data_IF_676855374716
#
_entry.id   IF_676855374716
#
_cell.length_a   1.000
_cell.length_b   1.000
_cell.length_c   1.000
_cell.angle_alpha   90.00
_cell.angle_beta   90.00
_cell.angle_gamma   90.00
#
_symmetry.space_group_name_H-M   'P 1'
#
loop_
_entity.id
_entity.type
_entity.pdbx_description
1 polymer ?
#
# COMPACT_ATOMS: atom_id res chain seq x y z
N UNK A 1 7.13 -2.51 -26.43
CA UNK A 1 6.42 -1.22 -25.86
C UNK A 1 5.24 -2.10 -25.63
N UNK A 2 4.29 -1.14 -24.54
CA UNK A 2 2.79 -2.36 -24.25
C UNK A 2 1.76 -1.83 -24.93
N UNK A 3 1.37 -2.62 -25.45
CA UNK A 3 0.06 -2.29 -26.16
C UNK A 3 -1.08 -1.88 -25.83
N UNK A 4 -1.63 -0.94 -26.30
CA UNK A 4 -2.72 -0.57 -25.95
C UNK A 4 -4.51 -1.07 -25.66
N UNK A 5 -5.16 -1.50 -25.05
CA UNK A 5 -6.11 -1.51 -25.15
C UNK A 5 -6.77 -1.86 -26.35
N UNK A 6 -7.35 -1.39 -26.46
CA UNK A 6 -7.60 -1.26 -28.16
C UNK A 6 -7.27 -2.36 -28.68
N UNK A 7 -6.15 -2.01 -28.97
CA UNK A 7 -4.78 -3.34 -29.86
C UNK A 7 -5.25 -4.68 -29.68
N UNK A 8 -5.22 -4.62 -27.86
CA UNK A 8 -5.26 -5.99 -27.75
C UNK A 8 -6.56 -6.49 -28.27
N UNK A 9 -7.61 -5.55 -27.69
CA UNK A 9 -9.10 -6.24 -27.94
C UNK A 9 -9.22 -6.60 -29.56
N UNK A 10 -8.67 -6.18 -30.69
CA UNK A 10 -8.20 -6.08 -32.53
C UNK A 10 -7.80 -7.19 -32.03
N UNK A 11 -6.72 -7.38 -31.59
CA UNK A 11 -6.04 -8.66 -31.73
C UNK A 11 -6.51 -10.17 -31.34
N UNK A 12 -7.34 -10.04 -30.01
CA UNK A 12 -7.97 -11.14 -29.66
C UNK A 12 -9.39 -11.25 -30.70
N UNK A 13 -10.01 -10.57 -31.04
CA UNK A 13 -10.98 -10.55 -31.68
C UNK A 13 -10.95 -10.65 -33.61
N UNK A 14 -9.45 -10.17 -33.41
CA UNK A 14 -8.82 -11.14 -35.03
C UNK A 14 -8.64 -12.59 -34.94
N UNK A 15 -8.34 -12.80 -33.77
CA UNK A 15 -7.66 -14.33 -33.30
C UNK A 15 -8.86 -15.14 -33.64
N UNK A 16 -9.94 -14.40 -32.88
CA UNK A 16 -10.97 -15.51 -32.98
C UNK A 16 -11.93 -15.39 -34.28
N UNK A 17 -11.51 -14.55 -35.16
CA UNK A 17 -12.81 -14.81 -36.16
C UNK A 17 -14.24 -14.00 -35.86
N UNK A 18 -13.67 -12.59 -34.90
CA UNK A 18 -14.95 -12.01 -34.86
C UNK A 18 -14.89 -10.34 -35.40
N UNK A 19 -15.74 -9.47 -35.68
CA UNK A 19 -15.93 -8.20 -36.00
C UNK A 19 -14.59 -7.46 -35.36
N UNK A 20 -13.70 -7.12 -35.91
CA UNK A 20 -12.47 -6.09 -35.59
C UNK A 20 -12.97 -5.15 -34.99
N UNK A 21 -12.94 -4.06 -33.60
CA UNK A 21 -14.14 -3.02 -33.31
C UNK A 21 -12.87 -2.07 -33.73
N UNK A 22 -13.51 -0.70 -34.17
CA UNK A 22 -12.48 0.87 -34.10
C UNK A 22 -12.57 1.46 -32.80
N UNK A 23 -13.10 0.99 -31.67
CA UNK A 23 -12.90 1.24 -30.50
C UNK A 23 -13.66 0.27 -29.01
N UNK A 24 -13.11 0.44 -28.01
CA UNK A 24 -13.69 -0.75 -26.95
C UNK A 24 -14.43 0.09 -26.10
N UNK A 25 -13.73 1.28 -25.40
CA UNK A 25 -14.46 1.60 -24.21
C UNK A 25 -15.87 2.44 -25.06
N UNK A 26 -17.00 2.26 -23.89
CA UNK A 26 -18.57 2.71 -24.46
C UNK A 26 -19.00 1.75 -25.44
N UNK A 27 -18.26 0.90 -26.31
CA UNK A 27 -18.63 -0.20 -27.65
C UNK A 27 -20.03 -1.03 -27.06
N UNK A 28 -21.33 -0.78 -27.82
CA UNK A 28 -22.54 -1.47 -27.61
C UNK A 28 -22.69 -2.76 -28.28
N UNK A 29 -21.45 -3.47 -28.73
CA UNK A 29 -21.00 -4.80 -29.47
C UNK A 29 -21.23 -5.78 -28.23
N UNK A 30 -21.88 -6.81 -28.42
CA UNK A 30 -21.86 -8.24 -26.94
C UNK A 30 -20.97 -8.44 -27.45
N UNK A 31 -19.98 -8.86 -28.35
CA UNK A 31 -18.85 -9.97 -28.70
C UNK A 31 -17.06 -8.73 -27.48
N UNK A 32 -17.40 -7.32 -28.10
CA UNK A 32 -16.67 -6.53 -27.77
C UNK A 32 -16.46 -6.48 -26.31
N UNK A 33 -17.78 -6.05 -25.39
CA UNK A 33 -17.98 -6.15 -24.38
C UNK A 33 -17.70 -7.61 -23.53
N UNK A 34 -17.87 -8.89 -24.23
CA UNK A 34 -17.49 -9.95 -23.65
C UNK A 34 -15.59 -10.02 -23.47
N UNK A 35 -15.43 -9.62 -24.54
CA UNK A 35 -13.90 -9.77 -24.77
C UNK A 35 -13.11 -8.45 -23.87
N UNK A 36 -13.46 -7.39 -23.50
CA UNK A 36 -13.11 -6.37 -22.65
C UNK A 36 -13.39 -7.03 -21.25
N UNK A 37 -14.50 -7.72 -20.78
CA UNK A 37 -14.64 -8.21 -19.93
C UNK A 37 -13.82 -9.34 -19.21
N UNK A 38 -13.82 -10.22 -20.56
CA UNK A 38 -12.73 -11.14 -20.37
C UNK A 38 -11.39 -11.32 -19.49
N UNK A 39 -11.04 -10.23 -20.53
CA UNK A 39 -9.77 -9.47 -20.82
C UNK A 39 -9.30 -8.81 -19.47
N UNK A 40 -9.90 -7.93 -18.72
CA UNK A 40 -10.22 -7.49 -17.20
C UNK A 40 -9.78 -8.58 -16.37
N UNK A 41 -10.92 -10.03 -16.52
CA UNK A 41 -10.73 -11.13 -15.31
C UNK A 41 -9.52 -11.63 -15.94
N UNK A 42 -9.13 -11.64 -16.84
CA UNK A 42 -7.58 -12.69 -17.08
C UNK A 42 -6.11 -11.59 -16.81
N UNK A 43 -6.46 -10.08 -16.46
CA UNK A 43 -5.31 -9.50 -15.88
C UNK A 43 -5.59 -9.85 -14.42
N UNK A 44 -6.68 -9.35 -13.82
CA UNK A 44 -6.82 -10.24 -12.12
C UNK A 44 -6.79 -11.35 -12.03
N UNK A 45 -6.53 -12.13 -13.03
CA UNK A 45 -6.43 -13.55 -12.32
C UNK A 45 -4.39 -13.74 -12.78
N UNK A 46 -3.84 -12.88 -13.17
CA UNK A 46 -2.34 -12.79 -13.81
C UNK A 46 -1.58 -12.47 -12.45
N UNK A 47 -2.65 -11.35 -12.10
CA UNK A 47 -1.75 -10.83 -10.62
C UNK A 47 -1.81 -11.73 -9.35
N UNK A 48 -2.42 -12.49 -9.66
CA UNK A 48 -2.97 -13.58 -8.35
C UNK A 48 -2.18 -14.68 -8.62
N UNK A 49 -1.47 -14.86 -9.43
CA UNK A 49 -0.53 -16.00 -9.97
C UNK A 49 0.72 -15.80 -10.11
N UNK A 50 1.21 -14.71 -10.30
CA UNK A 50 2.55 -14.60 -9.78
C UNK A 50 2.88 -13.26 -8.70
N UNK A 51 3.99 -13.21 -8.12
CA UNK A 51 4.69 -11.48 -7.70
C UNK A 51 5.26 -11.20 -8.56
N UNK A 52 4.73 -10.27 -9.42
CA UNK A 52 5.12 -9.66 -10.90
C UNK A 52 5.73 -8.12 -10.01
N UNK A 53 7.24 -8.18 -10.47
CA UNK A 53 8.10 -7.19 -10.41
C UNK A 53 7.78 -5.76 -10.80
N UNK A 54 6.92 -5.66 -11.95
CA UNK A 54 6.04 -4.84 -12.23
C UNK A 54 4.98 -3.93 -11.09
N UNK A 55 4.61 -4.82 -10.57
CA UNK A 55 3.89 -4.13 -9.90
C UNK A 55 4.09 -4.01 -8.28
N UNK A 56 5.64 -4.13 -8.02
CA UNK A 56 6.23 -3.87 -6.75
C UNK A 56 6.36 -2.16 -6.77
N UNK A 57 5.59 -1.42 -5.67
CA UNK A 57 5.89 0.20 -5.75
C UNK A 57 6.12 0.64 -4.21
N UNK A 58 6.76 1.48 -4.58
CA UNK A 58 7.38 2.34 -3.08
C UNK A 58 6.14 3.48 -2.99
N UNK A 59 5.94 3.16 -1.51
CA UNK A 59 4.87 3.79 -1.02
C UNK A 59 5.12 5.08 0.15
N UNK A 60 5.62 6.37 0.01
CA UNK A 60 6.50 7.16 0.86
C UNK A 60 5.00 8.00 1.39
N UNK A 61 5.42 8.41 2.42
CA UNK A 61 4.24 9.63 3.51
C UNK A 61 5.55 10.16 4.35
N UNK A 62 4.85 11.60 4.63
CA UNK A 62 4.81 12.14 5.93
C UNK A 62 4.42 11.77 7.08
N UNK A 63 4.56 11.48 8.45
CA UNK A 63 4.07 11.45 10.03
C UNK A 63 3.58 12.73 9.89
N UNK A 64 2.52 12.53 10.92
CA UNK A 64 2.05 14.19 11.22
C UNK A 64 1.80 14.52 12.91
N UNK A 65 2.59 15.22 13.64
CA UNK A 65 2.28 15.42 14.79
C UNK A 65 2.49 17.33 15.19
N UNK A 66 1.47 17.56 15.84
CA UNK A 66 1.08 18.37 16.73
C UNK A 66 1.14 18.86 18.13
N UNK A 67 2.25 19.35 17.91
CA UNK A 67 2.78 20.20 19.77
C UNK A 67 1.78 21.09 19.98
N UNK A 68 0.56 21.70 21.03
CA UNK A 68 -0.07 22.51 21.18
C UNK A 68 -0.37 22.23 22.59
N UNK A 69 -0.94 23.41 23.57
CA UNK A 69 -1.27 23.27 24.69
C UNK A 69 -3.40 23.02 25.05
N UNK A 70 -3.13 22.58 25.73
CA UNK A 70 -5.40 22.23 25.62
C UNK A 70 -5.51 22.75 27.51
N UNK A 71 -6.89 22.49 28.16
CA UNK A 71 -7.32 22.66 29.50
C UNK A 71 -8.08 21.16 29.28
N UNK A 72 -7.34 20.66 30.18
CA UNK A 72 -8.00 19.17 30.75
C UNK A 72 -8.63 19.25 32.02
N UNK A 73 -9.74 18.55 32.79
CA UNK A 73 -10.47 18.76 33.81
C UNK A 73 -10.16 16.75 33.99
N UNK A 74 -9.88 16.70 35.29
CA UNK A 74 -10.08 15.22 36.14
C UNK A 74 -11.36 14.33 35.58
N UNK A 75 -11.47 13.51 35.34
CA UNK A 75 -12.27 12.69 35.08
C UNK A 75 -14.01 13.16 33.93
N UNK A 76 -13.17 14.32 32.94
CA UNK A 76 -13.48 14.70 31.80
C UNK A 76 -12.95 13.85 30.23
N UNK A 77 -13.63 13.67 29.32
CA UNK A 77 -13.72 13.27 28.07
C UNK A 77 -13.24 14.40 27.34
N UNK A 78 -13.78 15.80 27.71
CA UNK A 78 -13.53 16.76 26.89
C UNK A 78 -11.92 17.55 27.15
N UNK A 79 -11.49 18.18 26.19
CA UNK A 79 -10.46 19.08 26.15
C UNK A 79 -10.72 20.16 25.45
N UNK A 80 -10.44 21.28 26.12
CA UNK A 80 -10.58 23.14 25.71
C UNK A 80 -9.63 23.45 25.40
N UNK A 81 -9.65 25.02 24.96
CA UNK A 81 -8.68 26.02 24.61
C UNK A 81 -7.76 25.62 24.15
N UNK A 82 -7.83 24.26 22.87
CA UNK A 82 -7.06 23.90 21.89
C UNK A 82 -6.68 25.04 20.86
N UNK A 83 -5.97 25.85 20.73
CA UNK A 83 -5.78 26.79 19.27
C UNK A 83 -6.26 26.48 18.01
N UNK A 84 -5.99 25.32 17.85
CA UNK A 84 -6.84 24.69 16.28
C UNK A 84 -7.07 22.99 16.51
N UNK A 85 -8.18 22.87 16.14
CA UNK A 85 -8.53 21.56 16.04
C UNK A 85 -8.19 20.62 14.88
N UNK A 86 -8.24 22.10 13.61
CA UNK A 86 -8.21 21.78 12.12
C UNK A 86 -7.47 20.39 11.82
N UNK A 87 -8.40 19.41 10.96
CA UNK A 87 -7.34 17.79 10.58
C UNK A 87 -7.11 17.07 11.22
N UNK A 88 -7.64 17.41 12.75
CA UNK A 88 -7.83 16.25 13.72
C UNK A 88 -9.22 15.47 13.71
N UNK A 89 -8.26 13.82 13.53
CA UNK A 89 -9.45 13.04 13.54
C UNK A 89 -9.40 11.48 14.35
N UNK A 90 -10.21 10.92 14.52
CA UNK A 90 -9.93 9.66 15.25
C UNK A 90 -8.92 8.98 15.27
N UNK A 91 -7.75 9.40 14.27
CA UNK A 91 -6.46 8.63 13.47
C UNK A 91 -5.20 8.83 14.44
N UNK A 92 -5.73 9.82 15.01
CA UNK A 92 -4.66 10.75 16.03
C UNK A 92 -4.67 10.23 17.58
N UNK A 93 -3.68 10.15 18.08
CA UNK A 93 -3.23 9.64 19.31
C UNK A 93 -2.69 10.69 20.20
N UNK A 94 -3.20 11.11 21.38
CA UNK A 94 -3.19 11.89 21.97
C UNK A 94 -1.96 11.71 23.30
N UNK A 95 -0.87 12.63 23.30
CA UNK A 95 0.00 12.38 24.36
C UNK A 95 0.48 13.94 25.38
N UNK A 96 0.28 13.47 26.42
CA UNK A 96 0.08 15.04 27.74
C UNK A 96 0.37 13.93 28.88
N UNK A 97 0.87 15.80 29.39
CA UNK A 97 0.93 15.06 31.50
C UNK A 97 -0.39 14.76 32.56
N UNK A 98 -1.43 14.72 31.77
CA UNK A 98 -2.53 14.81 32.07
C UNK A 98 -3.54 13.95 31.22
N UNK A 99 -3.15 13.34 30.11
CA UNK A 99 -3.89 12.13 29.41
C UNK A 99 -3.29 10.91 29.71
N UNK A 100 -4.00 9.67 29.64
CA UNK A 100 -3.72 8.38 29.83
C UNK A 100 -2.88 8.28 28.75
N UNK A 101 -2.45 6.85 28.63
CA UNK A 101 -1.91 6.37 27.58
C UNK A 101 -2.95 5.78 26.42
N UNK A 102 -2.19 5.47 25.24
CA UNK A 102 -3.31 5.03 24.60
C UNK A 102 -4.52 5.98 24.38
N UNK A 103 -4.71 7.39 24.70
CA UNK A 103 -5.80 8.22 24.54
C UNK A 103 -5.46 8.24 23.02
N UNK A 104 -6.98 8.60 22.45
CA UNK A 104 -7.04 9.15 20.77
C UNK A 104 -8.03 10.00 21.06
N UNK A 105 -8.42 11.26 19.66
CA UNK A 105 -9.67 11.71 19.33
C UNK A 105 -10.41 10.97 18.92
N UNK A 106 -11.84 11.19 19.71
CA UNK A 106 -12.76 10.54 19.87
C UNK A 106 -13.80 11.17 18.54
N UNK A 107 -13.51 12.66 19.24
CA UNK A 107 -14.66 13.41 18.43
C UNK A 107 -14.43 14.80 18.67
N UNK A 108 -14.17 16.07 17.17
CA UNK A 108 -13.95 16.93 17.28
C UNK A 108 -15.30 17.81 17.29
N UNK A 109 -15.23 18.64 18.37
CA UNK A 109 -16.44 19.29 18.41
C UNK A 109 -16.68 20.77 18.03
N UNK A 110 -15.62 21.46 18.33
CA UNK A 110 -15.53 22.69 17.53
C UNK A 110 -14.08 23.45 17.09
N UNK A 111 -13.51 24.25 16.40
CA UNK A 111 -12.39 24.16 16.26
C UNK A 111 -11.22 24.79 17.45
N UNK A 112 -11.61 24.77 18.34
CA UNK A 112 -11.40 24.84 19.75
C UNK A 112 -11.29 23.20 20.80
N UNK A 113 -11.99 22.72 20.62
CA UNK A 113 -12.29 21.68 21.37
C UNK A 113 -12.77 20.52 21.04
N UNK A 114 -12.10 19.13 21.81
CA UNK A 114 -12.79 17.86 21.34
C UNK A 114 -12.84 16.69 22.35
N UNK A 115 -13.39 15.60 21.94
CA UNK A 115 -13.27 14.47 22.85
C UNK A 115 -12.39 13.51 22.71
N UNK A 116 -12.16 12.68 23.87
CA UNK A 116 -11.03 11.99 24.02
C UNK A 116 -11.38 10.70 24.41
N UNK A 117 -10.69 9.46 23.64
CA UNK A 117 -11.24 8.15 23.90
C UNK A 117 -11.30 7.84 25.63
N UNK A 118 -10.35 8.26 26.25
CA UNK A 118 -10.24 8.27 27.19
C UNK A 118 -10.87 9.33 28.50
N UNK A 119 -10.81 9.38 30.01
CA UNK A 119 -10.67 10.42 30.83
C UNK A 119 -9.30 10.87 31.13
N UNK A 120 -9.46 12.27 31.34
CA UNK A 120 -8.03 12.84 31.52
C UNK A 120 -8.15 12.56 33.55
N UNK A 121 -6.53 12.14 33.55
CA UNK A 121 -6.22 11.71 34.79
C UNK A 121 -6.03 13.01 35.76
N UNK A 122 -5.90 14.10 35.55
CA UNK A 122 -5.72 15.26 36.27
C UNK A 122 -6.59 16.20 35.14
N UNK A 123 -6.60 17.19 35.95
CA UNK A 123 -7.01 18.37 35.87
C UNK A 123 -5.79 19.60 35.58
N UNK A 124 -5.57 20.37 34.35
CA UNK A 124 -4.71 21.09 34.03
C UNK A 124 -4.97 22.33 33.06
N UNK A 125 -4.46 23.40 33.38
CA UNK A 125 -4.54 24.47 32.46
C UNK A 125 -3.23 25.13 31.42
N UNK A 126 -3.60 25.33 30.33
CA UNK A 126 -2.72 25.04 29.22
C UNK A 126 -1.52 24.12 29.45
N UNK A 127 -2.10 23.34 29.70
CA UNK A 127 -0.96 21.90 29.74
C UNK A 127 -0.66 21.21 28.09
N UNK A 128 0.48 21.17 28.27
CA UNK A 128 1.43 20.76 26.69
C UNK A 128 0.51 19.34 26.09
N UNK A 129 -0.01 19.39 25.10
CA UNK A 129 -0.30 17.92 24.80
C UNK A 129 0.35 18.12 23.08
N UNK A 130 0.62 16.58 22.99
CA UNK A 130 1.12 16.31 21.38
C UNK A 130 -0.39 15.65 20.43
N UNK A 131 -0.39 15.84 19.53
CA UNK A 131 -1.60 15.13 18.49
C UNK A 131 -0.61 14.51 17.69
N UNK A 132 -0.43 13.16 17.65
CA UNK A 132 0.25 12.62 16.91
C UNK A 132 -0.28 11.58 16.01
N UNK A 133 -0.73 11.64 14.53
CA UNK A 133 -0.63 10.69 13.81
C UNK A 133 -0.07 9.03 13.47
N UNK A 134 -1.29 8.25 14.30
CA UNK A 134 -0.62 7.00 14.15
C UNK A 134 -1.11 5.99 13.18
N UNK A 135 -2.58 5.96 12.33
CA UNK A 135 -3.49 5.29 11.27
C UNK A 135 -3.19 6.23 10.25
N UNK A 136 -2.68 5.44 9.35
CA UNK A 136 -2.30 6.20 8.25
C UNK A 136 -2.82 4.81 7.00
N UNK A 137 -3.75 5.71 5.89
CA UNK A 137 -4.48 4.79 5.17
C UNK A 137 -3.50 4.18 3.95
N UNK A 138 -3.61 2.94 3.40
CA UNK A 138 -2.35 2.26 2.60
C UNK A 138 -2.91 2.89 1.16
N UNK A 139 -2.29 2.68 0.56
CA UNK A 139 -2.05 3.22 -1.04
C UNK A 139 -3.54 2.64 -1.95
N UNK A 140 -4.47 3.56 -2.48
CA UNK A 140 -5.46 3.15 -3.23
C UNK A 140 -5.67 1.37 -4.02
N UNK A 141 -4.49 1.38 -4.59
CA UNK A 141 -3.84 0.25 -5.54
C UNK A 141 -3.61 -0.47 -4.26
N UNK A 142 -3.00 -0.88 -2.93
CA UNK A 142 -2.64 -1.80 -2.23
C UNK A 142 -3.37 -2.82 -2.49
N UNK A 143 -2.26 -4.02 -2.66
CA UNK A 143 -2.47 -5.32 -2.18
C UNK A 143 -2.56 -6.46 -1.25
N UNK A 144 -0.71 -6.14 -1.62
CA UNK A 144 -0.32 -6.72 0.03
C UNK A 144 1.29 -5.99 0.22
N UNK A 145 2.14 -6.08 1.64
CA UNK A 145 3.20 -5.30 1.82
C UNK A 145 4.09 -6.52 1.62
N UNK A 146 5.78 -5.94 1.17
CA UNK A 146 6.40 -6.33 0.73
C UNK A 146 7.33 -6.43 2.48
N UNK A 147 7.71 -7.62 2.80
CA UNK A 147 8.14 -7.13 4.21
C UNK A 147 9.98 -6.99 4.47
N UNK A 148 9.82 -6.10 5.60
CA UNK A 148 11.76 -6.07 5.45
C UNK A 148 11.51 -4.80 4.66
N UNK A 149 10.74 -4.13 4.15
CA UNK A 149 10.99 -2.96 3.62
C UNK A 149 9.95 -1.45 4.01
N UNK A 150 10.08 -1.54 5.79
CA UNK A 150 9.53 -0.56 5.62
C UNK A 150 10.69 0.00 6.79
N UNK A 151 10.85 1.65 6.29
CA UNK A 151 11.71 2.51 6.86
C UNK A 151 11.48 3.74 7.31
N UNK A 152 11.92 4.43 8.28
CA UNK A 152 11.93 5.68 8.70
C UNK A 152 13.59 6.38 7.93
N UNK A 153 13.00 7.13 7.21
CA UNK A 153 14.19 7.82 6.01
C UNK A 153 14.33 9.24 6.55
N UNK A 154 13.99 9.49 7.50
CA UNK A 154 14.81 10.65 8.47
C UNK A 154 15.62 10.37 9.43
N UNK A 155 15.36 9.17 10.32
CA UNK A 155 16.45 8.53 11.70
C UNK A 155 17.35 7.30 10.58
N UNK A 156 16.99 7.17 9.45
CA UNK A 156 17.46 5.60 8.67
C UNK A 156 17.51 4.62 10.01
N UNK A 157 16.15 4.28 10.12
CA UNK A 157 15.97 3.19 11.14
C UNK A 157 14.78 2.35 10.31
N UNK A 158 15.35 0.56 10.39
CA UNK A 158 14.09 -0.08 10.25
C UNK A 158 13.03 0.07 11.35
N UNK A 159 12.08 -0.11 10.73
CA UNK A 159 10.72 -0.28 11.41
C UNK A 159 10.15 -1.19 12.01
N UNK A 160 9.81 -1.88 13.18
CA UNK A 160 9.64 -3.33 13.48
C UNK A 160 8.41 -3.58 13.02
N UNK A 161 8.38 -4.70 12.57
CA UNK A 161 6.99 -5.64 12.33
C UNK A 161 7.01 -6.49 11.12
N UNK A 162 5.48 -6.71 10.94
CA UNK A 162 4.63 -6.96 11.28
C UNK A 162 4.33 -7.44 12.94
N UNK A 163 4.05 -6.50 13.84
CA UNK A 163 3.89 -6.87 14.82
C UNK A 163 2.06 -7.91 15.32
N UNK A 164 1.95 -8.88 16.37
CA UNK A 164 0.82 -9.62 16.13
C UNK A 164 0.05 -9.23 17.21
N UNK A 165 -0.68 -9.43 17.27
CA UNK A 165 -2.41 -8.79 17.98
C UNK A 165 -1.74 -8.77 19.59
N UNK A 166 -1.69 -9.59 19.88
CA UNK A 166 -0.95 -9.65 21.32
C UNK A 166 0.32 -8.45 22.04
N UNK A 167 1.42 -8.51 21.10
CA UNK A 167 2.41 -7.51 21.12
C UNK A 167 1.69 -6.26 21.11
N UNK A 168 1.23 -5.95 20.20
CA UNK A 168 0.89 -4.86 19.90
C UNK A 168 -0.30 -4.54 21.11
N UNK A 169 -1.20 -5.09 21.77
CA UNK A 169 -1.77 -4.54 22.95
C UNK A 169 -0.71 -4.51 24.31
N UNK A 170 -0.03 -5.12 23.84
CA UNK A 170 0.59 -4.86 25.42
C UNK A 170 1.93 -3.89 25.11
N UNK A 171 1.83 -3.12 24.13
CA UNK A 171 3.02 -2.62 23.49
C UNK A 171 1.97 -1.23 23.75
N UNK A 172 0.92 -0.63 23.94
CA UNK A 172 -0.49 0.16 24.06
C UNK A 172 -0.78 -0.08 25.61
N UNK A 173 -0.31 -0.77 26.27
CA UNK A 173 -0.75 -0.92 27.62
C UNK A 173 -0.13 0.05 28.45
N UNK A 174 0.99 1.05 27.61
CA UNK A 174 1.52 1.78 28.58
C UNK A 174 2.91 1.62 28.95
N UNK A 175 3.63 0.23 28.69
CA UNK A 175 4.63 -0.15 29.05
C UNK A 175 5.61 0.42 28.17
N UNK A 176 5.98 1.08 27.06
CA UNK A 176 6.76 1.30 25.84
C UNK A 176 5.50 2.50 25.29
N UNK A 177 6.25 3.81 26.02
CA UNK A 177 5.46 5.31 25.45
C UNK A 177 6.42 5.60 24.60
N UNK A 178 7.56 5.41 24.58
CA UNK A 178 8.44 6.15 23.57
C UNK A 178 9.62 5.06 23.36
N UNK A 179 10.40 5.13 22.08
CA UNK A 179 10.99 4.45 22.07
C UNK A 179 12.04 4.41 20.90
N UNK A 180 13.38 3.95 20.43
CA UNK A 180 13.92 4.63 19.15
C UNK A 180 13.62 3.87 17.97
N UNK A 181 12.94 2.66 18.23
CA UNK A 181 11.94 1.94 16.94
C UNK A 181 10.83 1.99 16.91
N UNK A 182 10.15 2.29 16.24
CA UNK A 182 8.86 2.47 15.89
C UNK A 182 8.34 1.13 15.21
N UNK A 183 6.85 0.75 15.70
CA UNK A 183 6.67 -0.88 15.41
C UNK A 183 5.43 -0.44 14.34
N UNK A 184 5.25 -1.30 13.43
CA UNK A 184 4.17 -1.30 12.55
C UNK A 184 3.00 -2.13 12.40
N UNK A 185 2.22 -2.59 11.85
CA UNK A 185 1.06 -3.49 11.67
C UNK A 185 0.14 -2.87 10.60
N UNK A 186 -0.44 -3.74 9.60
CA UNK A 186 -1.80 -3.46 9.76
C UNK A 186 -2.78 -3.93 9.99
N UNK A 187 -3.97 -3.06 10.27
CA UNK A 187 -5.24 -3.80 10.83
C UNK A 187 -6.47 -2.84 10.01
N UNK A 188 -7.61 -3.47 9.39
CA UNK A 188 -9.02 -2.88 8.88
C UNK A 188 -8.56 -2.11 8.01
N UNK A 189 -7.64 -2.55 6.99
CA UNK A 189 -6.60 -1.78 5.54
C UNK A 189 -6.24 -0.95 5.83
N UNK A 190 -5.51 -0.24 6.87
CA UNK A 190 -4.87 0.66 7.42
C UNK A 190 -3.73 0.35 8.16
N UNK A 191 -2.83 1.14 7.68
CA UNK A 191 -1.22 1.45 8.41
C UNK A 191 -1.02 1.80 9.79
N UNK A 192 -0.61 1.43 10.93
CA UNK A 192 -0.47 1.91 12.20
C UNK A 192 0.29 1.53 12.40
N UNK A 193 1.09 2.51 13.18
CA UNK A 193 2.59 2.76 13.66
C UNK A 193 2.25 3.11 15.32
N UNK A 194 3.36 2.92 16.05
CA UNK A 194 3.43 2.93 17.78
C UNK A 194 4.82 2.34 17.85
N UNK A 195 5.55 3.21 19.33
CA UNK A 195 4.37 4.74 19.41
C UNK A 195 4.65 5.67 18.65
N UNK A 196 4.05 6.82 18.95
CA UNK A 196 3.67 8.03 18.35
C UNK A 196 4.76 8.49 18.14
N UNK A 197 4.91 9.36 16.99
CA UNK A 197 6.21 10.45 16.42
C UNK A 197 5.94 11.61 17.21
N UNK A 198 6.81 12.43 17.78
CA UNK A 198 6.31 13.48 18.24
C UNK A 198 6.55 14.35 17.26
N UNK A 199 7.61 14.18 15.97
CA UNK A 199 7.78 15.61 15.06
C UNK A 199 7.68 14.72 13.77
N UNK A 200 7.62 15.20 12.83
CA UNK A 200 7.28 14.99 11.61
C UNK A 200 8.19 14.16 11.24
N UNK A 201 8.06 13.17 10.62
CA UNK A 201 9.11 11.86 9.62
C UNK A 201 8.90 11.97 8.62
N UNK A 202 9.73 11.20 7.88
CA UNK A 202 9.10 10.60 6.71
C UNK A 202 9.35 9.36 6.72
N UNK A 203 8.63 8.26 5.68
CA UNK A 203 8.52 6.66 6.53
C UNK A 203 8.08 6.32 5.20
N UNK A 204 8.88 5.29 4.43
CA UNK A 204 8.33 4.67 3.84
C UNK A 204 8.47 3.45 3.21
N UNK A 205 7.87 1.98 2.36
CA UNK A 205 7.77 1.37 2.58
C UNK A 205 7.25 0.38 0.70
N UNK A 206 7.82 -0.79 0.46
CA UNK A 206 7.59 -1.59 -0.66
C UNK A 206 6.34 -2.24 -0.28
N UNK A 207 5.64 -2.13 -1.77
CA UNK A 207 4.12 -3.19 -1.30
C UNK A 207 3.57 -3.00 -2.79
N UNK A 208 2.70 -4.44 -3.30
CA UNK A 208 2.84 -5.17 -4.56
C UNK A 208 1.29 -4.03 -5.37
N UNK A 209 1.31 -3.70 -6.30
CA UNK A 209 0.02 -3.02 -6.30
C UNK A 209 -1.02 -4.08 -6.74
N UNK A 210 -2.12 -3.80 -6.93
CA UNK A 210 -3.37 -4.59 -7.82
C UNK A 210 -3.35 -4.00 -8.57
N UNK A 211 -3.22 -2.60 -9.03
CA UNK A 211 -3.28 -1.92 -10.24
C UNK A 211 -2.03 -2.34 -11.28
N UNK A 212 -2.81 -3.90 -12.59
CA UNK A 212 -2.28 -3.92 -13.41
C UNK A 212 -1.93 -3.09 -14.63
N UNK A 213 -2.63 -1.73 -15.00
CA UNK A 213 -3.25 -0.97 -15.96
C UNK A 213 -2.50 0.37 -15.82
N UNK A 214 -2.25 0.75 -17.10
CA UNK A 214 -1.20 2.42 -16.69
C UNK A 214 -2.36 3.06 -17.72
N UNK A 215 -3.05 4.37 -17.25
CA UNK A 215 -3.35 5.03 -18.18
C UNK A 215 -2.31 6.06 -19.31
N UNK A 216 -2.94 7.06 -20.03
CA UNK A 216 -1.64 7.34 -20.82
C UNK A 216 -1.14 8.79 -19.83
N UNK A 217 -1.86 8.65 -18.81
CA UNK A 217 -0.62 10.10 -17.56
C UNK A 217 -0.35 8.85 -16.81
N UNK A 218 0.30 8.03 -17.19
CA UNK A 218 1.00 6.78 -16.18
C UNK A 218 -0.01 6.55 -14.90
N UNK A 219 -1.25 7.15 -14.91
CA UNK A 219 -1.73 6.61 -13.65
C UNK A 219 -2.44 5.33 -13.41
N UNK A 220 -2.35 4.66 -12.34
CA UNK A 220 -2.36 2.97 -11.93
C UNK A 220 -3.61 2.78 -11.92
N UNK A 221 -4.66 1.84 -12.66
CA UNK A 221 -5.58 1.36 -12.56
C UNK A 221 -5.42 -0.02 -12.31
N UNK A 222 -7.37 -0.76 -11.53
CA UNK A 222 -6.95 -2.08 -11.49
C UNK A 222 -7.70 -2.53 -13.00
N UNK A 223 -8.33 -1.89 -14.17
CA UNK A 223 -8.82 -2.72 -15.11
C UNK A 223 -8.70 -1.78 -16.40
N UNK A 224 -8.57 -2.17 -17.21
CA UNK A 224 -9.11 -0.80 -18.87
C UNK A 224 -10.50 -0.57 -18.49
N UNK A 225 -10.77 0.61 -18.97
CA UNK A 225 -11.97 1.39 -19.21
C UNK A 225 -11.48 2.51 -20.09
N UNK A 226 -10.15 2.85 -20.87
CA UNK A 226 -9.93 3.67 -21.97
C UNK A 226 -9.12 3.19 -23.32
N UNK A 227 -9.64 3.27 -24.56
CA UNK A 227 -8.93 2.60 -25.19
C UNK A 227 -7.49 2.97 -25.18
N UNK A 228 -6.97 3.91 -24.93
CA UNK A 228 -5.59 4.15 -24.59
C UNK A 228 -4.61 3.75 -23.27
N UNK A 229 -5.46 2.96 -22.29
CA UNK A 229 -4.76 2.38 -21.33
C UNK A 229 -4.24 0.78 -21.88
N UNK A 230 -2.59 1.15 -20.81
CA UNK A 230 -1.43 -0.20 -21.43
C UNK A 230 -1.82 -1.01 -20.38
N UNK A 231 -1.04 -2.11 -20.43
CA UNK A 231 -0.85 -3.09 -19.30
C UNK A 231 0.50 -2.98 -19.02
N UNK A 232 0.90 -3.40 -17.87
CA UNK A 232 2.14 -3.52 -17.45
C UNK A 232 2.71 -5.45 -17.51
N UNK A 233 1.74 -5.85 -17.15
CA UNK A 233 2.01 -7.24 -18.02
C UNK A 233 2.76 -7.55 -19.33
N UNK A 234 3.17 -8.70 -19.60
CA UNK A 234 3.40 -9.09 -21.02
C UNK A 234 1.77 -9.28 -22.04
N UNK A 235 1.68 -8.77 -22.69
CA UNK A 235 0.64 -8.61 -23.81
C UNK A 235 0.36 -10.03 -23.83
N UNK A 236 1.06 -10.80 -24.59
CA UNK A 236 0.96 -12.13 -25.00
C UNK A 236 0.29 -12.77 -23.93
N UNK A 237 0.08 -12.89 -23.44
CA UNK A 237 -0.17 -13.94 -21.93
C UNK A 237 -1.31 -13.38 -21.60
N UNK A 238 -1.79 -11.88 -21.70
CA UNK A 238 -3.40 -11.23 -21.39
C UNK A 238 -4.05 -11.72 -22.72
N UNK A 239 -3.71 -12.32 -23.64
CA UNK A 239 -4.15 -12.21 -24.92
C UNK A 239 -4.46 -13.50 -24.99
N UNK A 240 -3.49 -14.73 -24.58
CA UNK A 240 -3.92 -15.89 -24.95
C UNK A 240 -4.52 -16.85 -23.59
N UNK A 241 -4.66 -15.71 -22.43
CA UNK A 241 -5.40 -16.19 -21.29
C UNK A 241 -7.17 -15.38 -21.38
N UNK A 242 -6.60 -14.45 -22.43
CA UNK A 242 -8.45 -13.98 -22.88
C UNK A 242 -9.03 -14.96 -23.66
N UNK A 243 -8.26 -15.63 -24.38
CA UNK A 243 -8.86 -16.69 -25.88
C UNK A 243 -8.96 -17.98 -24.66
N UNK A 244 -8.26 -18.18 -23.83
CA UNK A 244 -8.29 -19.29 -22.94
C UNK A 244 -9.76 -18.83 -22.18
N UNK A 245 -10.15 -18.23 -21.29
CA UNK A 245 -11.30 -18.10 -20.87
C UNK A 245 -12.48 -17.85 -21.76
N UNK A 246 -12.59 -17.13 -23.32
CA UNK A 246 -13.70 -17.05 -24.14
C UNK A 246 -13.84 -18.49 -24.45
N UNK A 247 -12.89 -19.40 -24.43
CA UNK A 247 -12.76 -21.15 -25.25
C UNK A 247 -13.86 -21.43 -24.04
N UNK A 248 -13.14 -21.20 -22.90
CA UNK A 248 -13.90 -22.04 -22.00
C UNK A 248 -15.70 -21.62 -21.73
N UNK A 249 -15.90 -20.37 -22.31
CA UNK A 249 -17.50 -19.83 -21.81
C UNK A 249 -18.13 -20.43 -22.70
N UNK A 250 -17.53 -20.72 -24.12
CA UNK A 250 -18.53 -21.14 -25.12
C UNK A 250 -18.02 -22.57 -25.74
N UNK A 251 -17.54 -23.61 -24.42
CA UNK A 251 -17.57 -24.61 -23.93
C UNK A 251 -16.29 -25.81 -25.36
N UNK A 252 -15.55 -24.57 -26.11
CA UNK A 252 -14.48 -25.33 -27.55
C UNK A 252 -13.32 -26.18 -26.44
N UNK A 253 -13.08 -26.82 -27.20
CA UNK A 253 -11.64 -27.44 -26.97
C UNK A 253 -10.65 -26.39 -26.60
N UNK A 254 -9.70 -26.57 -25.13
CA UNK A 254 -9.10 -25.57 -24.42
C UNK A 254 -7.74 -26.01 -24.56
N UNK A 255 -7.24 -27.74 -24.35
CA UNK A 255 -6.34 -28.37 -24.36
C UNK A 255 -5.22 -27.72 -25.18
N UNK A 256 -5.02 -27.60 -26.19
CA UNK A 256 -3.65 -26.58 -26.98
C UNK A 256 -3.65 -25.08 -26.31
N UNK A 257 -4.55 -24.30 -26.26
CA UNK A 257 -4.46 -23.06 -25.48
C UNK A 257 -3.74 -23.07 -24.02
N UNK A 258 -4.70 -24.28 -23.26
CA UNK A 258 -3.86 -24.02 -22.12
C UNK A 258 -2.41 -24.49 -21.59
N UNK A 259 -1.79 -25.60 -22.91
CA UNK A 259 -0.39 -25.79 -23.20
C UNK A 259 0.00 -24.59 -23.65
N UNK A 260 -0.25 -23.58 -24.34
CA UNK A 260 0.26 -22.53 -24.58
C UNK A 260 0.42 -21.76 -23.57
N UNK A 261 -0.77 -21.46 -22.77
CA UNK A 261 -0.78 -20.45 -21.66
C UNK A 261 0.31 -20.80 -20.96
N UNK A 262 0.28 -21.91 -20.40
CA UNK A 262 1.17 -22.57 -19.34
C UNK A 262 3.03 -22.27 -19.91
N UNK A 263 3.27 -22.63 -21.43
CA UNK A 263 4.63 -22.69 -21.23
C UNK A 263 4.79 -21.20 -21.37
N UNK A 264 4.34 -19.94 -22.40
CA UNK A 264 4.11 -18.42 -22.20
C UNK A 264 4.14 -17.83 -20.94
N UNK A 265 3.39 -18.94 -19.59
CA UNK A 265 3.59 -18.11 -18.39
C UNK A 265 4.73 -18.72 -17.67
N UNK A 266 5.00 -19.61 -18.01
CA UNK A 266 6.53 -19.97 -17.33
C UNK A 266 7.69 -19.34 -17.81
N UNK A 267 7.78 -18.87 -18.80
CA UNK A 267 8.66 -17.96 -19.62
C UNK A 267 8.87 -16.65 -18.83
N UNK A 268 7.39 -16.00 -18.96
CA UNK A 268 7.15 -14.96 -18.58
C UNK A 268 7.95 -14.78 -17.18
N UNK A 269 7.18 -15.45 -16.21
CA UNK A 269 7.96 -16.23 -14.89
C UNK A 269 9.37 -16.18 -14.58
N UNK A 270 9.88 -17.15 -15.49
CA UNK A 270 11.36 -16.57 -15.19
C UNK A 270 11.91 -15.93 -15.78
N UNK A 271 11.38 -14.66 -16.73
CA UNK A 271 11.91 -13.43 -17.14
C UNK A 271 11.82 -12.46 -16.35
N UNK A 272 10.65 -12.25 -15.42
CA UNK A 272 10.51 -11.52 -14.54
C UNK A 272 11.71 -11.17 -13.45
N UNK A 273 11.78 -12.10 -12.37
CA UNK A 273 13.17 -11.80 -11.33
C UNK A 273 14.62 -12.21 -12.09
N UNK A 274 14.43 -12.28 -13.05
CA UNK A 274 16.07 -13.30 -13.93
C UNK A 274 16.17 -14.62 -12.94
N UNK A 275 17.71 -14.77 -13.17
CA UNK A 275 18.12 -15.94 -12.67
C UNK A 275 18.43 -15.30 -10.94
N UNK A 276 17.95 -16.43 -10.04
CA UNK A 276 17.98 -16.25 -8.57
C UNK A 276 20.00 -16.43 -8.14
N UNK A 277 20.82 -15.76 -8.19
CA UNK A 277 22.19 -15.86 -7.53
C UNK A 277 21.96 -16.86 -6.37
N UNK A 278 22.69 -18.17 -6.89
CA UNK A 278 22.38 -19.31 -5.36
C UNK A 278 23.81 -18.80 -4.77
N UNK A 279 23.77 -17.85 -3.58
CA UNK A 279 25.10 -17.73 -2.62
C UNK A 279 25.37 -18.83 -1.31
N UNK A 280 26.42 -19.63 -1.72
CA UNK A 280 26.72 -21.08 -0.96
C UNK A 280 27.24 -19.88 0.43
N UNK A 281 27.44 -18.52 0.28
CA UNK A 281 27.69 -17.84 1.53
C UNK A 281 27.29 -17.71 2.87
N UNK A 282 27.53 -17.77 4.11
CA UNK A 282 26.48 -17.68 5.50
C UNK A 282 26.05 -16.44 5.38
N UNK A 283 24.29 -16.96 4.87
CA UNK A 283 23.46 -15.08 5.06
C UNK A 283 24.42 -14.39 6.16
N UNK A 284 24.44 -13.06 5.58
CA UNK A 284 25.42 -12.37 6.16
C UNK A 284 24.30 -11.90 7.38
N UNK A 285 24.83 -11.90 8.57
CA UNK A 285 23.87 -11.38 9.79
C UNK A 285 23.18 -9.81 9.49
N UNK A 286 21.79 -9.39 9.77
CA UNK A 286 21.59 -8.47 9.93
C UNK A 286 22.13 -7.17 9.76
N UNK A 287 23.25 -7.19 9.51
CA UNK A 287 24.17 -5.46 9.52
C UNK A 287 24.18 -5.27 8.30
N UNK A 288 23.01 -4.43 8.48
CA UNK A 288 22.43 -3.62 7.34
C UNK A 288 23.46 -2.29 6.89
N UNK A 289 24.48 -2.47 8.08
CA UNK A 289 25.55 -1.51 7.70
C UNK A 289 26.82 -1.66 6.75
N UNK A 290 27.31 -1.81 5.87
CA UNK A 290 28.48 -2.12 5.26
C UNK A 290 29.34 -0.67 4.59
N UNK A 291 30.71 -1.10 4.07
CA UNK A 291 31.12 -0.23 3.97
C UNK A 291 30.97 1.07 2.60
N UNK A 292 29.75 0.05 1.71
CA UNK A 292 29.17 1.32 1.10
C UNK A 292 28.04 2.12 1.77
N UNK A 293 27.53 1.70 2.57
CA UNK A 293 26.72 2.45 3.46
C UNK A 293 27.02 3.88 4.51
N UNK A 294 28.67 3.76 4.98
CA UNK A 294 29.16 4.63 5.58
C UNK A 294 29.50 5.84 4.55
N UNK A 295 28.80 7.23 5.08
CA UNK A 295 29.42 8.65 3.99
C UNK A 295 30.90 8.55 3.89
N UNK A 296 31.79 9.25 3.10
CA UNK A 296 32.87 8.75 2.79
C UNK A 296 33.38 10.42 3.75
N UNK A 297 32.43 10.93 3.98
CA UNK A 297 32.77 12.40 5.05
C UNK A 297 33.10 12.04 6.17
N UNK A 298 34.37 12.59 6.69
CA UNK A 298 34.45 12.61 8.22
C UNK A 298 35.55 11.58 8.78
N UNK A 299 35.75 10.94 8.58
CA UNK A 299 36.53 9.78 8.94
C UNK A 299 38.19 9.91 8.44
N UNK A 300 39.06 10.65 8.82
CA UNK A 300 40.31 10.35 8.78
C UNK A 300 40.75 11.26 7.91
N UNK A 301 40.14 12.77 8.33
CA UNK A 301 41.21 13.90 8.61
C UNK A 301 41.68 14.72 9.52
#
# INVERSE_FOLDING_TARGET
MSSTMLTLVQQVTAELNLAVPTYVAGNTNQDVQQILALMNRAGYDLIKEHDWQALELEYRFYTNAITTTCNTTSGSYLLTNIPSTTGLDSNYSIVGTSIPQDTYVDTVLTSTSLNTTQLASATSTGGSVTFSRTIYPLPADYETITDNTHWDKTKHWQMLGPVDAQQWQWLKSGYISTGPRVRWRILGNKFEIWPPYNTQEYLGFEYRSKGWVRSAADAVKNSFTVDTDTSVLDDAIIVLLTKLKYFQIKSFDTTALQQDYSRYLSIAKANDKGSATLSFAPAPSAVLIGWANIPDTGYGS
#
